data_IF_147671361486
#
_entry.id   IF_147671361486
#
_cell.length_a   1.000
_cell.length_b   1.000
_cell.length_c   1.000
_cell.angle_alpha   90.00
_cell.angle_beta   90.00
_cell.angle_gamma   90.00
#
_symmetry.space_group_name_H-M   'P 1'
#
loop_
_entity.id
_entity.type
_entity.pdbx_description
1 polymer ?
#
# COMPACT_ATOMS: atom_id res chain seq x y z
N UNK A 1 19.44 29.75 -17.53
CA UNK A 1 20.27 28.32 -16.68
C UNK A 1 19.79 27.53 -17.62
N UNK A 2 21.39 26.88 -18.59
CA UNK A 2 21.40 25.99 -19.34
C UNK A 2 20.64 24.53 -18.81
N UNK A 3 19.59 23.63 -19.23
CA UNK A 3 19.38 22.56 -18.84
C UNK A 3 20.87 21.59 -18.80
N UNK A 4 20.76 20.80 -17.67
CA UNK A 4 21.98 20.42 -17.12
C UNK A 4 21.71 19.22 -16.75
N UNK A 5 21.54 18.30 -17.80
CA UNK A 5 21.29 16.51 -17.97
C UNK A 5 21.47 15.73 -17.18
N UNK A 6 23.16 15.85 -16.68
CA UNK A 6 23.75 15.33 -15.19
C UNK A 6 22.51 15.35 -14.04
N UNK A 7 21.83 16.57 -13.68
CA UNK A 7 21.18 17.08 -12.96
C UNK A 7 19.71 16.60 -13.24
N UNK A 8 18.96 16.72 -14.73
CA UNK A 8 17.79 16.78 -14.91
C UNK A 8 17.71 14.73 -14.79
N UNK A 9 18.18 14.33 -15.48
CA UNK A 9 17.75 13.10 -15.95
C UNK A 9 18.09 12.07 -14.00
N UNK A 10 18.43 12.29 -13.66
CA UNK A 10 18.21 11.60 -11.93
C UNK A 10 16.84 11.73 -11.54
N UNK A 11 16.32 12.88 -11.08
CA UNK A 11 15.12 13.65 -10.71
C UNK A 11 14.15 13.29 -11.87
N UNK A 12 14.65 13.28 -12.97
CA UNK A 12 13.25 12.79 -13.55
C UNK A 12 12.93 11.07 -13.57
N UNK A 13 13.61 10.68 -13.45
CA UNK A 13 13.71 8.97 -13.29
C UNK A 13 13.28 9.02 -11.66
N UNK A 14 13.61 9.81 -10.72
CA UNK A 14 13.00 9.89 -9.39
C UNK A 14 11.37 10.28 -9.44
N UNK A 15 11.14 10.90 -10.22
CA UNK A 15 9.71 11.75 -10.61
C UNK A 15 8.98 10.56 -10.98
N UNK A 16 9.55 9.84 -11.89
CA UNK A 16 8.66 8.61 -12.57
C UNK A 16 8.51 7.96 -11.91
N UNK A 17 9.54 7.38 -11.25
CA UNK A 17 9.49 6.24 -9.84
C UNK A 17 8.48 6.50 -8.99
N UNK A 18 8.50 7.37 -8.37
CA UNK A 18 7.13 8.42 -7.39
C UNK A 18 5.99 7.85 -8.15
N UNK A 19 6.08 8.57 -9.24
CA UNK A 19 4.31 8.07 -9.81
C UNK A 19 4.04 6.90 -10.39
N UNK A 20 5.11 5.88 -10.64
CA UNK A 20 5.15 4.66 -11.06
C UNK A 20 4.33 4.03 -9.66
N UNK A 21 5.26 4.55 -8.29
CA UNK A 21 4.35 3.90 -6.96
C UNK A 21 3.37 4.45 -6.65
N UNK A 22 3.19 6.03 -6.82
CA UNK A 22 1.71 6.48 -6.56
C UNK A 22 0.54 5.62 -7.14
N UNK A 23 0.77 5.35 -8.68
CA UNK A 23 -0.58 4.76 -9.41
C UNK A 23 -0.62 3.52 -9.34
N UNK A 24 0.35 2.94 -8.48
CA UNK A 24 0.10 1.40 -7.79
C UNK A 24 -0.41 1.52 -6.45
N UNK A 25 0.14 2.33 -5.24
CA UNK A 25 -0.44 2.30 -4.42
C UNK A 25 -2.21 2.60 -4.42
N UNK A 26 -2.56 3.20 -5.62
CA UNK A 26 -3.74 3.90 -5.76
C UNK A 26 -4.44 2.58 -6.58
N UNK A 27 -4.02 1.83 -7.55
CA UNK A 27 -4.03 1.02 -8.04
C UNK A 27 -4.56 -0.55 -7.55
N UNK A 28 -3.46 -0.82 -7.56
CA UNK A 28 -3.36 -1.88 -6.79
C UNK A 28 -3.90 -2.50 -5.17
N UNK A 29 -3.58 -1.39 -4.37
CA UNK A 29 -4.34 -0.67 -3.88
C UNK A 29 -6.26 -1.07 -2.69
N UNK A 30 -6.96 -0.69 -3.93
CA UNK A 30 -8.03 -1.28 -3.83
C UNK A 30 -8.28 -2.83 -4.32
N UNK A 31 -7.29 -3.21 -4.98
CA UNK A 31 -7.48 -4.47 -5.57
C UNK A 31 -7.25 -5.48 -3.87
N UNK A 32 -6.07 -5.28 -2.80
CA UNK A 32 -5.24 -5.75 -1.73
C UNK A 32 -6.24 -5.13 -0.87
N UNK A 33 -7.34 -3.96 -1.03
CA UNK A 33 -8.28 -3.75 0.51
C UNK A 33 -9.16 -4.54 -0.24
N UNK A 34 -9.93 -5.17 -1.26
CA UNK A 34 -11.06 -5.75 -1.45
C UNK A 34 -10.46 -7.50 -0.73
N UNK A 35 -9.21 -8.01 -1.18
CA UNK A 35 -8.61 -8.86 -0.62
C UNK A 35 -8.82 -9.36 1.03
N UNK A 36 -8.70 -8.29 1.61
CA UNK A 36 -8.48 -7.76 3.02
C UNK A 36 -10.18 -7.88 3.12
N UNK A 37 -10.98 -7.43 2.80
CA UNK A 37 -12.26 -7.31 3.33
C UNK A 37 -13.01 -8.32 2.95
N UNK A 38 -12.34 -9.37 2.28
CA UNK A 38 -13.46 -10.47 1.40
C UNK A 38 -13.48 -11.81 2.81
N UNK A 39 -12.93 -11.53 3.93
CA UNK A 39 -13.11 -12.31 5.19
C UNK A 39 -14.37 -12.10 5.77
N UNK A 40 -15.28 -10.99 5.39
CA UNK A 40 -16.37 -10.32 5.95
C UNK A 40 -17.14 -10.16 4.89
N UNK A 41 -17.21 -10.60 3.92
CA UNK A 41 -18.34 -10.74 2.91
C UNK A 41 -18.68 -12.30 2.77
N UNK A 42 -20.28 -12.68 2.27
CA UNK A 42 -20.37 -13.65 2.04
C UNK A 42 -20.22 -14.01 0.70
N UNK A 43 -20.33 -15.45 0.55
CA UNK A 43 -19.90 -16.46 -0.36
C UNK A 43 -20.65 -15.95 -2.32
N UNK A 44 -21.70 -14.96 -1.71
CA UNK A 44 -22.50 -14.46 -3.21
C UNK A 44 -21.71 -12.94 -3.38
N UNK A 45 -21.43 -12.48 -2.11
CA UNK A 45 -20.93 -10.60 -2.32
C UNK A 45 -19.43 -11.14 -2.57
N UNK A 46 -18.06 -11.76 -2.48
CA UNK A 46 -17.44 -12.45 -2.77
C UNK A 46 -16.78 -12.85 -4.35
N UNK A 47 -18.03 -13.08 -4.49
CA UNK A 47 -18.24 -13.40 -6.77
C UNK A 47 -18.74 -11.99 -7.27
N UNK A 48 -18.95 -10.87 -6.51
CA UNK A 48 -19.33 -9.67 -6.92
C UNK A 48 -17.69 -8.75 -6.92
N UNK A 49 -17.24 -8.81 -5.64
CA UNK A 49 -16.31 -8.51 -5.21
C UNK A 49 -14.94 -8.83 -6.44
N UNK A 50 -14.79 -10.13 -6.53
CA UNK A 50 -14.07 -10.39 -7.81
C UNK A 50 -14.38 -9.78 -8.92
N UNK A 51 -15.50 -9.88 -9.64
CA UNK A 51 -16.07 -9.81 -10.89
C UNK A 51 -15.69 -8.00 -10.97
N UNK A 52 -15.83 -7.07 -9.94
CA UNK A 52 -15.77 -5.98 -9.81
C UNK A 52 -13.98 -5.25 -9.95
N UNK A 53 -12.79 -6.16 -10.23
CA UNK A 53 -11.54 -5.99 -10.10
C UNK A 53 -10.64 -6.90 -11.37
N UNK A 54 -11.85 -7.98 -11.82
CA UNK A 54 -11.23 -8.78 -12.52
C UNK A 54 -10.91 -8.49 -13.98
N UNK A 55 -10.83 -7.18 -14.50
CA UNK A 55 -10.53 -6.84 -15.83
C UNK A 55 -9.10 -5.96 -15.16
N UNK A 56 -8.53 -5.60 -14.19
CA UNK A 56 -7.67 -4.43 -14.00
C UNK A 56 -6.34 -5.23 -12.98
N UNK A 57 -6.94 -5.98 -12.55
CA UNK A 57 -5.86 -6.34 -11.25
C UNK A 57 -4.59 -6.77 -11.68
N UNK A 58 -4.19 -7.38 -12.77
CA UNK A 58 -2.76 -8.07 -13.45
C UNK A 58 -2.61 -6.59 -13.91
N UNK A 59 -2.83 -6.19 -14.48
CA UNK A 59 -2.29 -5.03 -14.98
C UNK A 59 -2.02 -3.99 -14.05
N UNK A 60 -2.74 -3.78 -12.74
CA UNK A 60 -2.33 -2.58 -11.78
C UNK A 60 -0.64 -3.58 -11.08
N UNK A 61 -0.54 -4.59 -10.78
CA UNK A 61 0.77 -4.91 -10.86
C UNK A 61 2.22 -4.38 -11.24
N UNK A 62 1.53 -4.26 -12.51
CA UNK A 62 2.71 -3.96 -13.85
C UNK A 62 3.24 -2.73 -13.24
N UNK A 63 2.83 -1.81 -12.43
CA UNK A 63 3.11 -0.15 -12.05
C UNK A 63 4.34 -0.41 -10.56
N UNK A 64 4.02 -1.59 -9.85
CA UNK A 64 5.36 -1.93 -8.86
C UNK A 64 6.63 -2.89 -9.58
N UNK A 65 6.05 -3.36 -11.12
CA UNK A 65 7.61 -3.99 -11.64
C UNK A 65 8.29 -3.08 -12.35
N UNK A 66 7.26 -1.64 -12.98
CA UNK A 66 8.01 -0.42 -13.66
C UNK A 66 8.47 0.06 -12.39
N UNK A 67 8.11 0.51 -11.25
CA UNK A 67 8.65 0.97 -10.31
C UNK A 67 10.35 0.40 -9.84
N UNK A 68 10.02 -0.83 -9.51
CA UNK A 68 11.42 -1.72 -9.30
C UNK A 68 12.16 -1.49 -10.69
N UNK A 69 12.13 -1.46 -11.43
CA UNK A 69 12.46 -1.64 -12.82
C UNK A 69 13.52 -0.04 -13.36
N UNK A 70 12.75 0.49 -12.61
CA UNK A 70 13.35 2.17 -13.04
C UNK A 70 14.64 2.26 -11.29
N UNK A 71 13.92 1.80 -10.66
CA UNK A 71 14.54 1.55 -9.62
C UNK A 71 16.83 1.45 -10.05
N UNK A 72 16.06 -0.26 -10.48
CA UNK A 72 17.14 -1.03 -11.33
C UNK A 72 18.13 -0.45 -12.11
N UNK A 73 17.49 0.02 -12.89
CA UNK A 73 18.38 1.07 -14.32
C UNK A 73 18.71 2.28 -13.89
N UNK A 74 18.15 3.46 -13.19
CA UNK A 74 18.42 4.72 -12.80
C UNK A 74 19.60 5.10 -11.91
N UNK A 75 19.26 3.95 -10.72
CA UNK A 75 19.77 3.83 -9.35
C UNK A 75 20.15 2.57 -9.05
N UNK A 76 21.32 1.86 -9.87
CA UNK A 76 21.87 0.57 -9.43
C UNK A 76 22.15 0.77 -8.28
N UNK A 77 23.35 1.41 -7.65
CA UNK A 77 23.58 1.45 -6.27
C UNK A 77 22.62 1.37 -4.93
N UNK A 78 21.55 2.20 -5.45
CA UNK A 78 20.46 2.36 -4.11
C UNK A 78 19.60 1.11 -4.40
N UNK A 79 19.21 0.45 -5.40
CA UNK A 79 18.51 -0.80 -5.75
C UNK A 79 19.28 -2.25 -4.61
N UNK A 80 20.72 -2.03 -5.01
CA UNK A 80 21.42 -2.81 -4.62
C UNK A 80 21.13 -2.70 -2.85
N UNK A 81 21.02 -1.74 -2.84
CA UNK A 81 21.39 -1.45 -0.82
C UNK A 81 19.95 -1.82 -0.30
N UNK A 82 18.84 -1.12 -0.41
CA UNK A 82 17.34 -1.21 -0.33
C UNK A 82 17.17 -2.73 -0.43
N UNK A 83 17.17 -3.50 -1.84
CA UNK A 83 16.76 -4.37 -1.60
C UNK A 83 17.87 -5.85 -0.97
N UNK A 84 18.71 -5.50 -0.49
CA UNK A 84 19.54 -6.43 0.64
C UNK A 84 18.81 -6.21 1.99
N UNK A 85 18.82 -4.80 2.47
CA UNK A 85 18.15 -4.45 3.38
C UNK A 85 16.97 -4.98 3.60
N UNK A 86 15.88 -5.75 2.35
CA UNK A 86 14.61 -5.67 2.74
C UNK A 86 14.39 -7.00 1.85
N UNK A 87 15.19 -7.83 1.66
CA UNK A 87 15.56 -9.08 0.96
C UNK A 87 14.21 -9.50 1.78
N UNK A 88 14.05 -10.16 3.07
CA UNK A 88 13.23 -11.27 3.48
C UNK A 88 11.54 -10.56 3.62
N UNK A 89 11.19 -9.22 3.37
CA UNK A 89 10.14 -8.91 3.23
C UNK A 89 9.67 -8.51 2.01
N UNK A 90 10.70 -8.04 0.65
CA UNK A 90 10.41 -8.39 -0.62
C UNK A 90 10.24 -9.42 -0.76
N UNK A 91 11.17 -10.51 0.04
CA UNK A 91 10.23 -12.27 -0.23
C UNK A 91 9.23 -12.36 -0.01
N UNK A 92 8.31 -12.35 1.90
CA UNK A 92 7.16 -12.36 1.99
C UNK A 92 6.41 -11.10 0.88
N UNK A 93 6.56 -10.21 0.39
CA UNK A 93 5.52 -9.22 -0.39
C UNK A 93 5.12 -10.41 -2.19
N UNK A 94 6.44 -10.89 -2.21
CA UNK A 94 6.10 -11.80 -3.81
C UNK A 94 5.45 -13.01 -3.95
N UNK A 95 5.66 -13.41 -2.06
CA UNK A 95 4.65 -14.89 -1.48
C UNK A 95 3.31 -14.48 -1.63
N UNK A 96 2.82 -13.26 -1.10
CA UNK A 96 1.74 -12.81 -1.17
C UNK A 96 1.15 -12.66 -2.28
N UNK A 97 1.18 -11.69 -3.20
CA UNK A 97 0.94 -11.47 -4.47
C UNK A 97 0.94 -12.65 -5.67
N UNK A 98 1.63 -13.88 -5.17
CA UNK A 98 1.77 -15.43 -5.97
C UNK A 98 0.47 -15.80 -5.43
N UNK A 99 0.44 -15.91 -3.68
CA UNK A 99 -1.31 -16.60 -3.31
C UNK A 99 -2.49 -15.64 -3.85
N UNK A 100 -2.07 -14.67 -3.80
CA UNK A 100 -3.13 -13.33 -4.61
C UNK A 100 -3.61 -13.64 -5.59
N UNK A 101 -2.44 -14.11 -6.79
CA UNK A 101 -2.73 -14.09 -8.42
C UNK A 101 -3.25 -15.36 -8.53
N UNK A 102 -2.80 -16.33 -7.72
CA UNK A 102 -2.79 -17.60 -7.86
C UNK A 102 -4.43 -18.75 -7.44
N UNK A 103 -4.89 -17.64 -6.24
CA UNK A 103 -6.27 -17.70 -5.82
C UNK A 103 -7.16 -17.26 -6.51
N UNK A 104 -6.95 -15.82 -7.09
CA UNK A 104 -8.17 -15.05 -8.31
C UNK A 104 -8.43 -15.96 -9.24
N UNK A 105 -7.28 -16.70 -9.93
CA UNK A 105 -7.72 -17.71 -11.16
C UNK A 105 -8.05 -19.43 -10.67
N UNK A 106 -7.76 -19.91 -9.94
CA UNK A 106 -8.06 -21.12 -9.72
C UNK A 106 -9.73 -20.79 -8.87
N UNK A 107 -10.05 -20.08 -8.31
CA UNK A 107 -11.33 -19.73 -7.59
C UNK A 107 -12.34 -19.35 -8.77
N UNK A 108 -11.89 -19.24 -9.92
CA UNK A 108 -12.84 -19.24 -10.95
C UNK A 108 -13.36 -20.47 -12.13
N UNK A 109 -12.00 -21.03 -11.40
CA UNK A 109 -11.99 -23.05 -12.44
C UNK A 109 -12.75 -23.85 -11.54
N UNK A 110 -13.21 -23.93 -9.83
CA UNK A 110 -13.37 -24.51 -8.96
C UNK A 110 -14.76 -24.48 -8.81
N UNK A 111 -15.48 -25.68 -8.93
CA UNK A 111 -16.74 -25.76 -8.27
C UNK A 111 -17.41 -24.78 -7.05
N UNK A 112 -18.40 -24.40 -6.79
CA UNK A 112 -19.10 -23.50 -6.03
C UNK A 112 -18.05 -23.91 -4.00
N UNK A 113 -18.92 -25.15 -4.05
CA UNK A 113 -18.44 -25.98 -2.63
C UNK A 113 -16.94 -26.04 -2.25
N UNK A 114 -15.86 -25.69 -3.35
CA UNK A 114 -14.37 -25.48 -3.10
C UNK A 114 -13.89 -24.05 -2.84
N UNK A 115 -14.70 -23.44 -2.76
CA UNK A 115 -14.10 -21.51 -3.29
C UNK A 115 -13.77 -21.17 -2.08
N UNK A 116 -14.07 -21.53 -0.87
CA UNK A 116 -13.42 -21.01 0.16
C UNK A 116 -12.32 -21.67 1.22
N UNK A 117 -11.64 -22.59 0.19
CA UNK A 117 -9.98 -22.65 -0.04
C UNK A 117 -9.22 -21.63 -0.14
N UNK A 118 -10.05 -21.19 -1.66
CA UNK A 118 -9.11 -19.90 -2.60
C UNK A 118 -9.54 -18.80 -2.02
N UNK A 119 -10.63 -18.84 -1.42
CA UNK A 119 -11.27 -17.20 -0.89
C UNK A 119 -10.08 -16.95 1.08
N UNK A 120 -9.73 -17.77 1.39
CA UNK A 120 -8.81 -17.54 2.61
C UNK A 120 -7.47 -17.53 1.80
N UNK A 121 -7.46 -18.22 0.70
CA UNK A 121 -5.61 -17.78 0.03
C UNK A 121 -5.84 -16.77 -0.20
N UNK A 122 -6.68 -15.76 -0.98
CA UNK A 122 -7.17 -14.38 -1.85
C UNK A 122 -7.05 -13.44 -0.72
N UNK A 123 -7.31 -13.79 0.83
CA UNK A 123 -7.32 -12.88 1.77
C UNK A 123 -6.21 -12.96 2.54
N UNK A 124 -5.35 -14.06 2.39
CA UNK A 124 -3.80 -14.09 3.07
C UNK A 124 -2.81 -13.61 2.28
N UNK A 125 -2.89 -13.93 0.94
CA UNK A 125 -1.94 -13.40 0.07
C UNK A 125 -1.78 -11.45 -0.10
N UNK A 126 -3.47 -11.30 0.00
CA UNK A 126 -3.50 -10.03 -0.23
C UNK A 126 -2.67 -8.96 1.53
N UNK A 127 -3.13 -9.73 2.28
CA UNK A 127 -3.32 -9.36 3.91
C UNK A 127 -1.80 -9.62 4.02
N UNK A 128 -0.69 -10.28 3.40
CA UNK A 128 0.39 -10.44 3.67
C UNK A 128 1.04 -9.38 2.76
N UNK A 129 0.74 -9.20 1.34
CA UNK A 129 1.27 -8.16 0.85
C UNK A 129 1.20 -6.66 1.14
N UNK A 130 -0.21 -6.82 1.45
CA UNK A 130 -0.32 -5.18 2.40
C UNK A 130 0.32 -4.88 2.90
N UNK A 131 0.59 -6.05 4.23
CA UNK A 131 1.19 -5.57 5.62
C UNK A 131 2.80 -5.17 4.99
N UNK A 132 3.47 -5.91 4.11
CA UNK A 132 5.00 -6.26 3.77
C UNK A 132 5.03 -5.07 2.92
N UNK A 133 4.44 -4.40 2.48
CA UNK A 133 4.69 -2.74 2.00
C UNK A 133 4.78 -1.97 3.21
N UNK A 134 3.87 -1.99 4.00
CA UNK A 134 4.20 -1.04 4.94
C UNK A 134 5.03 -1.28 5.79
N UNK A 135 5.38 -2.59 6.61
CA UNK A 135 6.90 -2.63 7.02
C UNK A 135 7.76 -2.26 6.50
N UNK A 136 7.78 -2.68 4.64
CA UNK A 136 9.19 -1.72 3.86
C UNK A 136 8.98 -0.31 3.66
N UNK A 137 7.70 0.30 4.10
CA UNK A 137 7.86 1.49 3.80
C UNK A 137 8.74 2.21 5.27
N UNK A 138 7.79 2.05 6.12
CA UNK A 138 8.22 2.57 7.51
C UNK A 138 9.66 2.19 7.82
N UNK A 139 10.54 1.17 7.50
CA UNK A 139 12.09 0.80 7.77
C UNK A 139 12.43 1.59 6.42
N UNK A 140 12.12 1.72 5.65
CA UNK A 140 12.76 2.69 4.46
C UNK A 140 12.77 4.32 4.61
N UNK A 141 11.81 4.44 5.56
CA UNK A 141 11.64 6.18 6.25
C UNK A 141 12.26 5.95 7.19
N UNK A 142 12.90 5.45 7.96
CA UNK A 142 13.85 5.38 9.07
C UNK A 142 15.47 5.36 8.24
N UNK A 143 15.32 5.16 7.46
CA UNK A 143 17.12 5.22 6.42
C UNK A 143 17.64 3.72 6.56
N UNK A 144 16.47 2.73 6.46
CA UNK A 144 16.63 1.28 6.59
C UNK A 144 17.07 0.83 7.94
N UNK A 145 16.85 1.36 8.75
CA UNK A 145 16.75 0.68 10.45
C UNK A 145 16.68 -0.75 10.49
N UNK A 146 17.18 -1.47 10.65
CA UNK A 146 16.46 -2.73 10.99
C UNK A 146 16.80 -3.41 12.88
N UNK A 147 16.81 -2.17 13.63
CA UNK A 147 17.12 -2.61 14.78
C UNK A 147 15.67 -2.55 15.10
N UNK A 148 15.36 -2.70 17.09
CA UNK A 148 14.18 -2.98 17.05
C UNK A 148 12.97 -2.01 17.11
N UNK A 149 13.45 -0.68 17.11
CA UNK A 149 12.76 0.44 16.78
C UNK A 149 12.38 0.73 15.61
N UNK A 150 13.44 0.74 14.35
CA UNK A 150 12.52 0.42 13.47
C UNK A 150 11.68 -0.87 12.41
N UNK A 151 12.30 -1.75 13.25
CA UNK A 151 11.08 -2.82 13.14
C UNK A 151 9.83 -2.26 13.86
N UNK A 152 9.41 -2.04 15.02
CA UNK A 152 8.29 -2.01 15.79
C UNK A 152 7.71 -0.70 14.98
N UNK A 153 8.42 0.03 14.62
CA UNK A 153 7.80 1.15 13.56
C UNK A 153 7.21 0.66 12.07
N UNK A 154 8.41 -0.22 11.72
CA UNK A 154 8.07 -0.88 10.32
C UNK A 154 6.65 -1.59 10.30
N UNK A 155 6.38 -2.18 11.61
CA UNK A 155 5.32 -3.18 12.13
C UNK A 155 3.92 -1.98 12.12
N UNK A 156 3.81 -0.82 13.30
CA UNK A 156 3.15 0.24 13.26
C UNK A 156 2.42 0.63 11.59
N UNK A 157 3.64 0.42 10.59
CA UNK A 157 3.30 1.62 9.60
C UNK A 157 2.46 0.34 8.46
N UNK A 158 2.95 -0.86 8.66
CA UNK A 158 2.12 -2.18 8.09
C UNK A 158 0.56 -2.39 8.40
N UNK A 159 0.44 -1.93 10.02
CA UNK A 159 -1.21 -1.88 10.01
C UNK A 159 -1.90 -0.77 9.51
N UNK A 160 -1.24 0.37 9.46
CA UNK A 160 -1.66 1.44 8.74
C UNK A 160 -1.99 1.94 7.38
N UNK A 161 -0.81 0.98 6.76
CA UNK A 161 -0.77 1.08 5.11
C UNK A 161 -2.48 -0.43 4.75
N UNK A 162 -2.23 -1.32 5.72
CA UNK A 162 -3.08 -2.00 5.19
C UNK A 162 -4.47 -1.96 5.40
N UNK A 163 -4.81 -1.11 6.86
CA UNK A 163 -6.31 -0.29 6.86
C UNK A 163 -6.61 0.59 5.48
N UNK A 164 -5.78 1.66 5.50
CA UNK A 164 -5.88 2.10 4.13
C UNK A 164 -6.40 1.54 3.01
N UNK A 165 -6.15 0.83 2.62
CA UNK A 165 -5.86 -0.42 1.19
C UNK A 165 -7.41 -0.58 1.39
N UNK A 166 -7.50 -1.28 2.96
CA UNK A 166 -9.24 -1.90 3.33
C UNK A 166 -9.91 -0.56 2.93
N UNK A 167 -9.72 1.05 3.06
CA UNK A 167 -10.45 1.94 3.22
C UNK A 167 -11.04 2.10 1.67
N UNK A 168 -9.49 1.95 0.92
CA UNK A 168 -9.83 1.71 -0.37
C UNK A 168 -10.33 1.26 -1.48
N UNK A 169 -10.40 0.03 -0.84
CA UNK A 169 -10.95 -0.96 -1.57
C UNK A 169 -12.64 -1.30 -1.23
N UNK A 170 -12.95 -0.74 0.36
CA UNK A 170 -14.11 -0.28 0.38
C UNK A 170 -14.59 0.53 -0.35
N UNK A 171 -14.03 1.52 -0.57
CA UNK A 171 -14.59 2.82 -1.70
C UNK A 171 -15.07 2.17 -3.07
N UNK A 172 -14.15 1.47 -3.21
CA UNK A 172 -13.76 0.53 -5.04
C UNK A 172 -14.99 -0.17 -4.90
N UNK A 173 -15.95 -0.95 -3.36
CA UNK A 173 -16.90 -1.79 -3.84
C UNK A 173 -18.16 -0.78 -3.67
N UNK A 174 -18.09 0.17 -3.01
CA UNK A 174 -19.19 1.39 -2.85
C UNK A 174 -19.45 1.61 -4.39
N UNK A 175 -18.38 1.88 -5.28
CA UNK A 175 -18.60 2.48 -6.59
C UNK A 175 -18.80 1.46 -7.45
N UNK A 176 -18.36 0.48 -7.42
CA UNK A 176 -18.47 -0.95 -8.26
C UNK A 176 -20.13 -1.45 -8.16
N UNK A 177 -20.74 -1.31 -6.63
CA UNK A 177 -21.69 -2.31 -6.44
C UNK A 177 -22.93 -1.20 -6.13
N UNK A 178 -24.12 -1.56 -5.70
CA UNK A 178 -25.47 -1.48 -5.60
C UNK A 178 -26.36 -1.90 -4.48
N UNK A 179 -26.92 -1.80 -3.83
CA UNK A 179 -27.97 -2.10 -2.96
C UNK A 179 -27.48 -2.90 -1.29
N UNK A 180 -27.74 -4.14 -0.70
CA UNK A 180 -27.24 -4.73 0.09
C UNK A 180 -25.34 -4.59 0.27
N UNK A 181 -24.54 -5.01 -0.49
CA UNK A 181 -23.50 -4.71 -0.75
C UNK A 181 -22.55 -3.90 -0.21
N UNK A 182 -23.38 -2.84 -1.32
CA UNK A 182 -23.02 -1.50 -1.22
C UNK A 182 -23.42 -0.60 0.39
N UNK A 183 -24.25 -1.02 0.51
CA UNK A 183 -24.90 -0.66 2.39
C UNK A 183 -23.71 -1.16 3.46
N UNK A 184 -22.95 -1.98 3.07
CA UNK A 184 -22.26 -2.81 4.10
C UNK A 184 -21.01 -2.68 3.67
N UNK A 185 -20.28 -2.06 2.97
CA UNK A 185 -19.26 -1.45 2.18
C UNK A 185 -19.02 -0.07 2.48
N UNK A 186 -20.12 0.57 2.70
CA UNK A 186 -20.12 1.84 3.76
C UNK A 186 -19.81 1.81 5.09
N UNK A 187 -20.38 0.57 5.74
CA UNK A 187 -19.96 0.68 7.24
C UNK A 187 -18.65 -0.46 6.87
N UNK A 188 -17.87 -0.86 6.35
CA UNK A 188 -16.55 -1.42 6.16
C UNK A 188 -15.74 -0.24 5.98
N UNK A 189 -16.21 0.91 5.31
CA UNK A 189 -15.13 2.37 4.71
C UNK A 189 -14.92 3.31 6.15
N UNK A 190 -16.40 3.37 6.65
CA UNK A 190 -16.44 3.82 7.96
C UNK A 190 -15.38 3.49 9.32
N UNK A 191 -15.28 2.06 8.77
CA UNK A 191 -14.68 1.49 9.81
C UNK A 191 -12.73 1.97 9.70
N UNK A 192 -12.78 1.36 8.48
CA UNK A 192 -10.94 1.67 8.21
C UNK A 192 -10.78 3.16 7.81
N UNK A 193 -11.58 3.79 7.56
CA UNK A 193 -11.02 5.00 7.84
C UNK A 193 -10.59 5.73 8.84
N UNK A 194 -11.44 5.29 10.30
CA UNK A 194 -11.32 5.24 11.72
C UNK A 194 -9.55 5.13 11.95
N UNK A 195 -9.58 3.51 11.49
CA UNK A 195 -8.15 3.34 11.68
C UNK A 195 -7.35 3.53 10.55
N UNK A 196 -7.43 3.84 9.27
CA UNK A 196 -6.80 4.76 9.00
C UNK A 196 -5.97 5.93 9.41
N UNK A 197 -7.39 7.02 10.11
CA UNK A 197 -7.09 8.18 10.56
C UNK A 197 -6.04 8.15 12.12
N UNK A 198 -6.22 6.77 12.60
CA UNK A 198 -5.38 6.59 13.95
C UNK A 198 -4.19 6.36 13.60
N UNK A 199 -3.95 5.95 12.54
CA UNK A 199 -2.71 4.91 12.55
C UNK A 199 -2.03 5.75 11.82
N UNK A 200 -2.22 7.43 10.34
CA UNK A 200 -2.02 8.44 10.04
C UNK A 200 -1.45 9.20 11.20
N UNK A 201 -2.33 9.39 12.51
CA UNK A 201 -2.03 10.39 13.73
C UNK A 201 -1.16 9.35 14.43
N UNK A 202 -0.96 8.07 14.24
CA UNK A 202 0.09 7.37 15.27
C UNK A 202 1.66 7.34 14.29
N UNK A 203 1.57 7.23 13.12
CA UNK A 203 2.85 7.66 12.48
C UNK A 203 3.15 8.85 12.53
N UNK A 204 2.67 10.41 12.18
CA UNK A 204 2.83 11.43 12.25
C UNK A 204 3.70 11.52 13.79
N UNK A 205 3.12 10.97 14.84
CA UNK A 205 3.42 11.16 16.38
C UNK A 205 4.47 10.33 16.12
N UNK A 206 4.96 8.64 15.85
CA UNK A 206 6.16 8.13 16.08
C UNK A 206 7.40 8.51 15.37
N UNK A 207 6.85 8.94 14.04
CA UNK A 207 7.98 9.69 12.98
C UNK A 207 9.25 10.78 13.64
N UNK A 208 9.09 11.72 14.49
CA UNK A 208 10.03 12.38 14.62
C UNK A 208 10.56 11.97 15.99
N UNK A 209 10.25 10.98 16.81
CA UNK A 209 10.70 10.39 17.55
C UNK A 209 11.62 9.26 17.13
N UNK A 210 11.49 8.90 15.99
CA UNK A 210 11.80 7.55 15.29
C UNK A 210 13.08 8.42 14.50
N UNK A 211 12.89 9.14 14.04
CA UNK A 211 13.97 10.05 13.44
C UNK A 211 14.32 11.62 13.43
N UNK A 212 15.21 12.06 13.73
CA UNK A 212 16.48 13.27 13.89
C UNK A 212 15.92 14.04 12.77
N UNK A 213 16.44 13.15 11.77
CA UNK A 213 16.26 13.48 10.37
C UNK A 213 14.85 14.18 10.11
N UNK A 214 14.16 13.78 10.25
CA UNK A 214 12.73 13.78 9.95
C UNK A 214 11.74 14.98 11.10
N UNK A 215 12.84 14.84 12.27
CA UNK A 215 12.27 15.87 13.04
C UNK A 215 12.65 17.63 12.53
N UNK A 216 13.99 17.41 12.69
CA UNK A 216 14.58 18.68 11.60
C UNK A 216 13.99 19.19 10.87
N UNK A 217 13.57 18.24 9.33
CA UNK A 217 12.41 18.99 8.97
C UNK A 217 11.29 19.35 9.12
N UNK A 218 10.52 18.70 9.83
CA UNK A 218 9.24 18.87 10.22
C UNK A 218 8.65 20.28 11.24
N UNK A 219 9.83 20.32 12.57
CA UNK A 219 9.86 20.97 13.55
C UNK A 219 10.92 22.40 13.68
N UNK A 220 11.43 22.54 12.87
CA UNK A 220 12.11 23.63 12.58
C UNK A 220 11.61 24.01 11.50
N UNK A 221 12.40 25.95 12.35
CA UNK A 221 11.65 26.78 10.86
C UNK A 221 13.07 27.43 10.38
N UNK A 222 12.73 27.36 8.53
CA UNK A 222 11.32 27.81 8.34
C UNK A 222 10.53 27.04 7.38
N UNK A 223 11.19 25.00 7.64
CA UNK A 223 11.25 24.59 6.90
C UNK A 223 9.31 23.82 7.26
N UNK A 224 9.28 24.00 8.56
CA UNK A 224 7.63 23.62 9.24
C UNK A 224 6.88 24.48 8.80
N UNK A 225 6.86 25.77 7.99
CA UNK A 225 5.75 26.61 7.32
C UNK A 225 5.73 26.14 5.62
N UNK A 226 6.82 25.46 5.04
CA UNK A 226 6.45 24.98 4.07
C UNK A 226 6.04 23.69 4.11
N UNK A 227 6.16 22.68 5.51
CA UNK A 227 5.44 20.75 5.21
C UNK A 227 3.84 21.62 6.32
N UNK A 228 4.07 22.11 6.65
CA UNK A 228 2.73 22.13 7.12
C UNK A 228 1.17 22.15 6.44
N UNK A 229 0.96 22.43 4.98
CA UNK A 229 0.25 22.40 4.10
C UNK A 229 -0.01 20.54 3.82
N UNK A 230 0.53 19.96 4.50
CA UNK A 230 0.35 18.48 4.09
C UNK A 230 -0.16 17.92 5.27
N UNK A 231 -0.28 18.14 6.32
CA UNK A 231 -0.74 17.82 7.84
C UNK A 231 -2.06 18.38 7.53
N UNK A 232 -1.93 19.61 7.31
CA UNK A 232 -3.86 20.37 7.26
C UNK A 232 -4.60 19.88 6.39
N UNK A 233 -4.53 19.73 5.08
CA UNK A 233 -4.38 18.96 4.17
C UNK A 233 -5.45 17.91 4.27
N UNK A 234 -4.15 16.83 4.90
CA UNK A 234 -4.65 15.28 5.63
C UNK A 234 -5.65 15.30 6.62
N UNK A 235 -5.72 16.08 7.26
CA UNK A 235 -6.46 16.37 8.28
C UNK A 235 -7.70 16.86 7.66
N UNK A 236 -7.89 17.57 6.73
CA UNK A 236 -9.61 18.00 5.98
C UNK A 236 -10.22 17.44 5.48
N UNK A 237 -9.36 15.96 4.62
CA UNK A 237 -10.01 15.08 4.19
C UNK A 237 -10.47 14.34 5.14
N UNK A 238 -10.69 14.19 6.38
CA UNK A 238 -10.70 13.05 7.14
C UNK A 238 -12.50 14.13 8.18
N UNK A 239 -12.56 15.05 7.82
CA UNK A 239 -13.53 16.02 8.13
C UNK A 239 -14.61 16.10 7.20
#
# INVERSE_FOLDING_TARGET
>A
MSFDWPTALPLIFAGLMGLAILIYVILDGFDLGIGILFAAAEDAEQDTMIAAIGPFWDANETWLVLAVGLLLVAFPLAHGVILTALYIPVFVLLLGLILRGVAFDFRAKVPAGRKHRWNRIFFLGSLIASLAQGYMLGVYVLGLDVGLGGMAFGVLVAFCLAAAYAAMGAAWVIYKTEGELQKKAVRWLRTTLVLTALGMAAVSLATPFASPRIFDKWFVWPEMLYLSPLPILSALLFL
#
